data_IF_374542111857
#
_entry.id   IF_374542111857
#
_cell.length_a   1.000
_cell.length_b   1.000
_cell.length_c   1.000
_cell.angle_alpha   90.00
_cell.angle_beta   90.00
_cell.angle_gamma   90.00
#
_symmetry.space_group_name_H-M   'P 1'
#
loop_
_entity.id
_entity.type
_entity.pdbx_description
1 polymer ?
#
# COMPACT_ATOMS: atom_id res chain seq x y z
N UNK A 1 -7.95 -16.84 19.64
CA UNK A 1 -6.23 -16.99 20.78
C UNK A 1 -5.32 -16.71 20.50
N UNK A 2 -4.22 -16.20 21.34
CA UNK A 2 -3.17 -15.72 21.09
C UNK A 2 -2.42 -17.14 20.49
N UNK A 3 -1.02 -17.10 19.61
CA UNK A 3 -0.86 -17.69 18.81
C UNK A 3 0.09 -18.74 19.97
N UNK A 4 -0.13 -20.03 19.61
CA UNK A 4 0.62 -20.41 20.98
C UNK A 4 1.80 -21.31 20.71
N UNK A 5 2.77 -20.39 21.48
CA UNK A 5 4.15 -21.08 20.83
C UNK A 5 4.52 -22.67 20.42
N UNK A 6 5.35 -23.12 19.39
CA UNK A 6 5.39 -24.41 19.33
C UNK A 6 4.25 -25.21 18.55
N UNK A 7 3.39 -24.19 17.59
CA UNK A 7 2.05 -24.66 16.70
C UNK A 7 2.65 -24.73 15.58
N UNK A 8 2.49 -25.84 14.68
CA UNK A 8 2.75 -25.23 13.15
C UNK A 8 1.39 -24.49 12.68
N UNK A 9 2.00 -23.50 12.12
CA UNK A 9 0.73 -22.34 11.66
C UNK A 9 0.69 -22.50 9.69
N UNK A 10 -0.13 -22.66 9.74
CA UNK A 10 -0.70 -22.61 8.15
C UNK A 10 -1.33 -21.58 7.45
N UNK A 11 -0.95 -20.94 6.57
CA UNK A 11 -1.10 -19.68 6.39
C UNK A 11 -3.01 -19.63 6.19
N UNK A 12 -3.75 -20.37 6.42
CA UNK A 12 -5.21 -20.33 6.87
C UNK A 12 -5.30 -19.84 8.30
N UNK A 13 -4.73 -20.15 9.30
CA UNK A 13 -4.63 -19.26 10.39
C UNK A 13 -4.35 -18.14 10.48
N UNK A 14 -4.04 -17.38 9.85
CA UNK A 14 -3.91 -16.17 9.29
C UNK A 14 -4.96 -15.27 9.39
N UNK A 15 -6.06 -15.94 8.05
CA UNK A 15 -7.11 -15.51 7.73
C UNK A 15 -8.33 -16.05 8.38
N UNK A 16 -7.93 -16.95 9.32
CA UNK A 16 -9.14 -17.18 10.66
C UNK A 16 -8.70 -16.35 11.61
N UNK A 17 -7.52 -15.56 12.19
CA UNK A 17 -7.44 -15.24 13.03
C UNK A 17 -7.61 -13.61 12.73
N UNK A 18 -7.31 -12.95 11.82
CA UNK A 18 -7.68 -11.59 10.80
C UNK A 18 -9.28 -11.22 10.64
N UNK A 19 -9.26 -11.84 9.60
CA UNK A 19 -10.61 -12.26 8.99
C UNK A 19 -11.88 -12.74 9.41
N UNK A 20 -11.89 -13.71 10.33
CA UNK A 20 -13.01 -13.52 11.37
C UNK A 20 -13.14 -14.51 12.04
N UNK A 21 -13.43 -14.62 13.74
CA UNK A 21 -13.48 -15.62 14.51
C UNK A 21 -15.28 -16.51 14.21
N UNK A 22 -15.77 -15.86 13.33
CA UNK A 22 -17.20 -16.38 12.36
C UNK A 22 -17.51 -16.91 11.21
N UNK A 23 -16.29 -17.69 10.88
CA UNK A 23 -16.34 -18.41 9.46
C UNK A 23 -17.18 -19.35 9.65
N UNK A 24 -18.27 -19.69 8.82
CA UNK A 24 -19.09 -21.08 9.33
C UNK A 24 -18.39 -22.15 8.62
N UNK A 25 -18.36 -23.69 8.92
CA UNK A 25 -17.48 -24.68 8.79
C UNK A 25 -17.20 -24.54 7.30
N UNK A 26 -18.40 -24.17 6.16
CA UNK A 26 -18.51 -24.95 5.23
C UNK A 26 -17.51 -23.58 4.27
N UNK A 27 -17.78 -22.42 4.61
CA UNK A 27 -16.97 -21.29 4.05
C UNK A 27 -15.50 -21.71 4.41
N UNK A 28 -14.78 -22.37 5.75
CA UNK A 28 -13.50 -22.91 5.89
C UNK A 28 -13.02 -23.91 5.32
N UNK A 29 -14.09 -24.80 4.92
CA UNK A 29 -13.75 -25.94 3.88
C UNK A 29 -13.38 -25.33 2.70
N UNK A 30 -14.65 -24.60 2.03
CA UNK A 30 -14.52 -23.88 0.57
C UNK A 30 -13.09 -23.24 0.68
N UNK A 31 -13.12 -22.70 1.58
CA UNK A 31 -11.02 -21.74 1.39
C UNK A 31 -10.14 -22.92 1.38
N UNK A 32 -9.95 -23.65 1.90
CA UNK A 32 -9.29 -24.86 2.22
C UNK A 32 -8.90 -25.81 0.78
N UNK A 33 -10.32 -25.95 0.29
CA UNK A 33 -10.50 -26.47 -1.38
C UNK A 33 -10.00 -25.51 -2.40
N UNK A 34 -10.22 -24.06 -1.73
CA UNK A 34 -9.63 -23.05 -3.24
C UNK A 34 -8.00 -22.99 -3.13
N UNK A 35 -7.44 -23.45 -1.34
CA UNK A 35 -6.16 -23.18 -1.50
C UNK A 35 -5.17 -24.45 -1.87
N UNK A 36 -6.08 -25.55 -2.10
CA UNK A 36 -5.47 -26.30 -2.93
C UNK A 36 -5.13 -26.97 -4.37
N UNK A 37 -6.58 -25.87 -4.82
CA UNK A 37 -6.84 -25.89 -6.06
C UNK A 37 -5.76 -24.88 -6.81
N UNK A 38 -4.90 -24.03 -5.85
CA UNK A 38 -3.96 -22.88 -6.34
C UNK A 38 -4.68 -21.67 -6.98
N UNK A 39 -6.23 -21.79 -6.65
CA UNK A 39 -6.56 -20.38 -6.93
C UNK A 39 -6.90 -19.37 -6.33
N UNK A 40 -5.78 -19.42 -5.25
CA UNK A 40 -5.93 -18.28 -4.10
C UNK A 40 -4.41 -17.16 -4.39
N UNK A 41 -4.66 -16.20 -4.85
CA UNK A 41 -3.49 -14.95 -4.60
C UNK A 41 -3.58 -15.07 -3.66
N UNK A 42 -1.93 -14.53 -3.09
CA UNK A 42 -1.39 -13.94 -1.86
C UNK A 42 -0.99 -12.46 -2.00
N UNK A 43 -1.75 -11.44 -1.28
CA UNK A 43 -1.15 -10.00 -1.65
C UNK A 43 0.24 -10.10 -0.29
N UNK A 44 0.76 -9.85 -0.44
CA UNK A 44 1.79 -9.69 1.29
C UNK A 44 2.38 -8.19 1.18
N UNK A 45 2.17 -7.15 2.25
CA UNK A 45 2.25 -5.72 1.88
C UNK A 45 3.52 -6.01 3.04
N UNK A 46 4.31 -4.95 2.59
CA UNK A 46 5.67 -4.57 3.32
C UNK A 46 6.14 -5.80 4.53
N UNK A 47 6.86 -6.67 3.19
CA UNK A 47 7.78 -7.23 3.76
C UNK A 47 8.82 -6.87 4.45
N UNK A 48 9.62 -6.07 4.26
CA UNK A 48 10.73 -4.96 5.00
C UNK A 48 10.49 -4.75 6.64
N UNK A 49 8.94 -4.50 6.92
CA UNK A 49 8.85 -4.48 7.93
C UNK A 49 8.81 -5.44 9.09
N UNK A 50 8.78 -6.99 8.56
CA UNK A 50 8.77 -8.04 8.88
C UNK A 50 10.20 -8.83 9.06
N UNK A 51 11.24 -8.98 8.03
CA UNK A 51 12.51 -9.24 7.41
C UNK A 51 13.18 -9.03 9.01
N UNK A 52 13.63 -8.26 9.02
CA UNK A 52 14.74 -8.09 10.19
C UNK A 52 14.37 -8.68 11.97
N UNK A 53 12.96 -8.47 12.52
CA UNK A 53 12.50 -8.84 13.05
C UNK A 53 11.29 -9.98 13.46
N UNK A 54 11.37 -10.65 12.80
CA UNK A 54 10.16 -11.84 12.39
C UNK A 54 10.65 -12.99 13.27
N UNK A 55 10.18 -13.63 14.22
CA UNK A 55 10.63 -14.41 15.48
C UNK A 55 10.72 -15.79 14.41
N UNK A 56 11.87 -16.82 14.40
CA UNK A 56 12.53 -17.85 14.07
C UNK A 56 11.17 -19.07 13.48
N UNK A 57 10.32 -19.28 15.07
CA UNK A 57 9.35 -20.08 14.61
C UNK A 57 8.48 -19.43 13.26
N UNK A 58 8.00 -17.64 13.56
CA UNK A 58 6.75 -17.57 12.46
C UNK A 58 7.41 -17.57 11.20
N UNK A 59 8.84 -17.27 11.02
CA UNK A 59 9.72 -17.05 9.52
C UNK A 59 9.69 -18.47 9.08
N UNK A 60 9.71 -19.71 9.37
CA UNK A 60 9.95 -21.07 9.19
C UNK A 60 8.94 -21.33 9.10
N UNK A 61 7.53 -21.11 9.54
CA UNK A 61 6.44 -22.06 9.73
C UNK A 61 5.26 -21.68 8.98
N UNK A 62 5.57 -19.94 8.75
CA UNK A 62 3.82 -19.13 8.11
C UNK A 62 4.70 -18.57 6.70
N UNK A 63 5.83 -17.86 7.00
CA UNK A 63 6.40 -16.98 5.90
C UNK A 63 6.78 -17.78 4.70
N UNK A 64 8.14 -18.82 4.96
CA UNK A 64 8.07 -19.88 4.40
C UNK A 64 6.78 -20.87 3.55
N UNK A 65 5.70 -20.84 3.91
CA UNK A 65 4.46 -21.81 3.79
C UNK A 65 4.27 -20.40 2.69
N UNK A 66 4.28 -19.45 3.35
CA UNK A 66 3.49 -18.46 2.16
C UNK A 66 4.24 -18.18 0.48
N UNK A 67 5.52 -18.20 0.82
CA UNK A 67 6.54 -17.89 -0.64
C UNK A 67 6.60 -19.35 -1.45
N UNK A 68 5.92 -20.58 -0.98
CA UNK A 68 5.76 -21.66 -1.28
C UNK A 68 4.51 -22.03 -2.25
N UNK A 69 3.42 -21.09 -2.19
CA UNK A 69 2.58 -20.93 -2.55
C UNK A 69 2.27 -20.25 -3.96
N UNK A 70 1.18 -21.05 -4.70
CA UNK A 70 1.48 -20.95 -6.68
C UNK A 70 1.58 -19.54 -7.02
N UNK A 71 0.77 -18.44 -5.90
CA UNK A 71 0.36 -17.41 -6.49
C UNK A 71 0.62 -16.30 -5.37
N UNK A 72 1.57 -15.31 -5.68
CA UNK A 72 1.34 -14.42 -4.38
C UNK A 72 2.61 -13.28 -5.17
N UNK A 73 1.90 -11.79 -4.30
CA UNK A 73 2.52 -10.93 -4.62
C UNK A 73 3.25 -10.40 -3.38
N UNK A 74 4.47 -9.59 -3.52
CA UNK A 74 5.26 -9.52 -2.20
C UNK A 74 5.39 -7.87 -2.30
N UNK A 75 5.47 -6.92 -1.67
CA UNK A 75 6.21 -5.50 -1.97
C UNK A 75 7.21 -5.64 -0.69
N UNK A 76 8.17 -4.99 -0.81
CA UNK A 76 9.13 -4.26 -0.58
C UNK A 76 9.93 -2.84 -0.57
N UNK A 77 10.32 -2.12 0.73
CA UNK A 77 11.36 -1.31 0.09
C UNK A 77 12.32 -2.20 -0.30
N UNK A 78 12.82 -0.92 -1.52
CA UNK A 78 14.11 -1.50 -2.27
C UNK A 78 15.78 -2.04 -1.15
N UNK A 79 15.79 -0.93 -0.05
CA UNK A 79 16.96 -1.81 1.04
C UNK A 79 16.56 -3.44 1.38
N UNK A 80 15.25 -3.69 0.85
CA UNK A 80 15.39 -5.08 2.04
C UNK A 80 14.62 -6.25 1.08
N UNK A 81 14.76 -5.79 -0.21
CA UNK A 81 14.29 -7.01 -1.43
C UNK A 81 15.75 -8.06 -1.91
N UNK A 82 15.56 -8.75 -0.28
CA UNK A 82 16.53 -10.01 -0.28
C UNK A 82 16.46 -11.47 -0.95
N UNK A 83 15.14 -11.49 -1.46
CA UNK A 83 14.01 -12.44 -1.77
C UNK A 83 14.28 -12.74 -3.24
N UNK A 84 14.62 -14.04 -3.93
CA UNK A 84 14.39 -14.46 -5.38
C UNK A 84 13.32 -14.60 -5.79
N UNK A 85 13.11 -14.13 -6.99
CA UNK A 85 11.67 -13.89 -7.34
C UNK A 85 11.88 -14.28 -9.15
N UNK A 86 11.05 -14.88 -9.90
CA UNK A 86 11.34 -14.87 -11.44
C UNK A 86 10.97 -13.91 -12.06
N UNK A 87 10.10 -12.83 -11.02
CA UNK A 87 9.30 -11.42 -12.05
C UNK A 87 9.90 -10.94 -10.72
N UNK A 88 10.61 -9.54 -11.35
CA UNK A 88 10.98 -8.68 -10.28
C UNK A 88 10.10 -7.47 -10.43
N UNK A 89 9.24 -6.25 -10.29
CA UNK A 89 8.59 -5.52 -10.49
C UNK A 89 8.99 -3.65 -9.69
N UNK A 90 9.57 -2.94 -10.31
CA UNK A 90 9.82 -1.60 -9.68
C UNK A 90 9.25 -0.31 -9.74
N UNK A 91 8.25 0.16 -8.89
CA UNK A 91 7.35 1.11 -8.88
C UNK A 91 8.45 2.57 -8.79
N UNK A 92 8.71 3.39 -10.20
CA UNK A 92 8.94 4.40 -10.15
C UNK A 92 8.50 5.45 -10.26
N UNK A 93 7.12 5.53 -9.61
CA UNK A 93 6.31 6.97 -9.25
C UNK A 93 5.28 7.30 -10.77
N UNK A 94 4.98 8.24 -10.67
CA UNK A 94 4.14 9.11 -10.95
C UNK A 94 5.01 9.99 -12.88
N UNK A 95 4.38 9.68 -13.70
CA UNK A 95 4.61 10.15 -14.81
C UNK A 95 4.19 11.69 -14.80
N UNK A 96 4.65 12.46 -16.19
CA UNK A 96 3.93 13.82 -16.16
C UNK A 96 2.40 13.61 -16.47
N UNK A 97 1.85 13.02 -17.16
CA UNK A 97 0.70 12.74 -16.99
C UNK A 97 0.01 12.24 -16.39
N UNK A 98 -0.24 11.55 -15.22
CA UNK A 98 -0.31 10.87 -14.15
C UNK A 98 -0.21 12.26 -13.09
N UNK A 99 0.43 13.24 -13.18
CA UNK A 99 0.67 14.16 -12.51
C UNK A 99 -0.84 15.23 -12.20
N UNK A 100 -0.42 15.11 -14.12
CA UNK A 100 -1.67 15.76 -14.70
C UNK A 100 -3.51 15.37 -14.64
N UNK A 101 -3.56 13.83 -14.39
CA UNK A 101 -4.35 13.11 -14.41
C UNK A 101 -4.89 13.67 -12.59
N UNK A 102 -4.07 13.11 -12.07
CA UNK A 102 -4.38 13.12 -10.36
C UNK A 102 -4.63 14.41 -9.82
N UNK A 103 -4.67 15.53 -10.12
CA UNK A 103 -4.66 16.68 -9.51
C UNK A 103 -5.60 17.12 -10.18
N UNK A 104 -6.18 16.92 -11.35
CA UNK A 104 -7.48 16.74 -11.78
C UNK A 104 -8.07 16.21 -11.48
N UNK A 105 -8.34 14.94 -11.06
CA UNK A 105 -9.26 13.94 -10.09
C UNK A 105 -9.40 14.45 -8.64
N UNK A 106 -8.19 15.08 -7.77
CA UNK A 106 -8.30 15.19 -7.26
C UNK A 106 -9.29 16.64 -6.40
N UNK A 107 -9.36 17.64 -7.23
CA UNK A 107 -10.15 18.39 -7.41
C UNK A 107 -11.32 18.15 -7.74
N UNK A 108 -11.27 17.23 -8.66
CA UNK A 108 -12.82 17.30 -9.27
C UNK A 108 -14.08 16.27 -8.09
N UNK A 109 -13.26 15.87 -7.24
CA UNK A 109 -13.73 15.07 -6.15
C UNK A 109 -14.10 16.41 -4.76
N UNK A 110 -13.02 17.88 -4.66
CA UNK A 110 -13.58 18.51 -3.60
C UNK A 110 -15.09 19.08 -4.46
N UNK A 111 -15.87 19.20 -3.52
CA UNK A 111 -17.26 19.44 -2.76
C UNK A 111 -17.46 21.23 -3.21
N UNK A 112 -16.35 22.00 -3.21
CA UNK A 112 -16.45 23.32 -3.67
C UNK A 112 -17.05 23.30 -5.34
N UNK A 113 -17.63 24.15 -5.49
CA UNK A 113 -18.70 24.89 -6.92
C UNK A 113 -17.67 24.22 -8.08
N UNK A 114 -17.84 23.29 -9.04
CA UNK A 114 -17.14 22.75 -10.23
C UNK A 114 -16.00 24.12 -10.84
N UNK A 115 -16.35 25.17 -10.59
CA UNK A 115 -15.49 26.34 -11.55
C UNK A 115 -14.23 26.66 -10.63
N UNK A 116 -14.53 26.82 -9.26
CA UNK A 116 -13.48 26.98 -8.17
C UNK A 116 -12.47 25.60 -8.61
N UNK A 117 -13.07 24.56 -7.97
CA UNK A 117 -12.23 23.40 -8.30
C UNK A 117 -11.42 23.03 -9.57
N UNK A 118 -11.89 23.48 -10.89
CA UNK A 118 -11.36 23.29 -12.29
C UNK A 118 -9.57 24.63 -12.02
N UNK A 119 -10.48 25.97 -11.48
CA UNK A 119 -9.67 26.62 -11.41
C UNK A 119 -8.31 26.69 -10.32
N UNK A 120 -8.42 25.93 -9.52
CA UNK A 120 -7.61 25.58 -8.46
C UNK A 120 -6.64 24.71 -8.74
N UNK A 121 -7.28 23.53 -9.46
CA UNK A 121 -6.21 22.63 -10.46
C UNK A 121 -5.72 23.25 -11.32
N UNK A 122 -5.89 24.21 -12.48
CA UNK A 122 -4.80 24.51 -13.76
C UNK A 122 -4.38 25.46 -12.58
N UNK A 123 -4.24 26.57 -11.48
CA UNK A 123 -3.33 27.01 -10.82
C UNK A 123 -2.41 26.17 -10.38
N UNK A 124 -2.73 24.83 -9.84
CA UNK A 124 -1.84 24.38 -9.03
C UNK A 124 -1.06 23.80 -10.44
N UNK A 125 -1.15 23.21 -11.46
CA UNK A 125 -0.45 22.38 -12.42
C UNK A 125 0.22 23.53 -12.66
N UNK A 126 0.32 24.86 -13.08
CA UNK A 126 0.34 25.73 -13.45
C UNK A 126 2.18 26.23 -13.06
N UNK A 127 2.05 26.43 -11.15
CA UNK A 127 2.76 26.20 -10.16
C UNK A 127 3.38 25.12 -10.29
N UNK A 128 3.35 24.44 -10.26
CA UNK A 128 3.94 22.69 -10.31
C UNK A 128 5.31 22.60 -11.85
N UNK A 129 4.81 23.33 -12.98
CA UNK A 129 5.17 23.51 -14.04
C UNK A 129 6.66 24.59 -13.77
N UNK A 130 5.81 25.51 -13.08
CA UNK A 130 7.15 26.70 -12.49
C UNK A 130 8.11 26.25 -12.21
N UNK A 131 7.92 25.33 -11.13
CA UNK A 131 8.98 25.07 -9.72
C UNK A 131 9.42 23.69 -10.52
N UNK A 132 10.85 24.17 -10.64
CA UNK A 132 11.64 22.32 -11.10
C UNK A 132 11.51 21.57 -10.09
N UNK A 133 11.81 21.98 -8.66
CA UNK A 133 11.99 21.22 -7.10
C UNK A 133 10.49 20.81 -6.95
N UNK A 134 9.87 21.29 -7.11
CA UNK A 134 8.24 20.72 -6.93
C UNK A 134 8.02 20.21 -7.73
N UNK A 135 7.92 20.02 -9.15
CA UNK A 135 7.99 19.37 -9.95
C UNK A 135 8.89 17.88 -9.68
N UNK A 136 9.80 17.97 -9.43
CA UNK A 136 10.54 16.10 -9.33
C UNK A 136 9.68 15.80 -7.94
N UNK A 137 9.74 16.97 -6.94
CA UNK A 137 8.95 15.88 -6.13
C UNK A 137 7.54 15.61 -6.09
N UNK A 138 7.14 16.21 -6.84
CA UNK A 138 5.44 16.12 -7.58
C UNK A 138 5.16 14.36 -8.00
N UNK A 139 6.90 13.62 -8.72
CA UNK A 139 6.82 12.54 -9.35
C UNK A 139 6.14 11.38 -8.37
N UNK A 140 6.66 11.67 -6.74
CA UNK A 140 6.01 10.70 -5.90
C UNK A 140 4.76 11.15 -5.33
N UNK A 141 3.68 9.66 -5.32
CA UNK A 141 2.26 10.05 -5.18
C UNK A 141 2.09 10.51 -3.75
N UNK A 142 2.52 10.10 -2.92
CA UNK A 142 2.11 10.64 -1.59
C UNK A 142 2.79 11.83 -1.72
N UNK A 143 3.98 12.57 -2.23
CA UNK A 143 4.46 14.25 -1.99
C UNK A 143 3.21 14.77 -2.82
N UNK A 144 2.88 14.41 -4.05
CA UNK A 144 1.71 15.53 -4.61
C UNK A 144 0.50 15.03 -3.94
N UNK A 145 0.04 14.30 -3.22
CA UNK A 145 -1.28 13.83 -2.28
C UNK A 145 -1.13 15.41 -1.45
N UNK A 146 0.17 15.35 -0.60
CA UNK A 146 0.47 16.02 0.40
C UNK A 146 0.30 17.83 -0.42
N UNK A 147 1.10 18.12 -1.72
CA UNK A 147 1.01 19.24 -2.27
C UNK A 147 -0.43 19.51 -2.82
N UNK A 148 -1.27 18.73 -2.90
CA UNK A 148 -2.67 18.83 -3.41
C UNK A 148 -3.49 19.43 -2.01
N UNK A 149 -3.49 18.30 -1.12
CA UNK A 149 -4.08 18.57 0.38
C UNK A 149 -3.87 20.28 0.72
N UNK A 150 -2.53 20.67 0.90
CA UNK A 150 -2.19 21.98 0.77
C UNK A 150 -2.78 22.67 0.49
N UNK A 151 -2.76 23.06 -0.51
CA UNK A 151 -2.94 24.07 -2.29
C UNK A 151 -4.47 23.99 -1.80
N UNK A 152 -5.39 23.00 -1.46
CA UNK A 152 -6.93 23.16 -1.40
C UNK A 152 -7.36 23.82 0.63
N UNK A 153 -6.28 23.63 0.87
CA UNK A 153 -6.46 24.20 2.19
C UNK A 153 -7.39 22.88 2.90
N UNK A 154 -7.79 21.86 2.28
CA UNK A 154 -8.06 21.14 3.49
C UNK A 154 -6.99 20.33 3.98
N UNK A 155 -7.02 20.82 5.35
CA UNK A 155 -6.00 19.78 6.31
C UNK A 155 -6.48 18.33 6.41
N UNK A 156 -5.51 17.76 6.04
CA UNK A 156 -5.16 16.07 5.90
C UNK A 156 -5.45 15.68 7.05
N UNK A 157 -6.96 14.55 7.11
CA UNK A 157 -7.08 14.04 8.61
C UNK A 157 -5.63 14.33 9.78
N UNK A 158 -5.61 14.86 10.41
CA UNK A 158 -4.69 14.53 11.80
C UNK A 158 -3.35 15.70 11.68
N UNK A 159 -2.99 16.55 10.83
CA UNK A 159 -2.27 17.83 10.53
C UNK A 159 -2.70 19.26 11.05
N UNK A 160 -2.45 19.25 12.53
CA UNK A 160 -2.31 21.23 13.07
C UNK A 160 -0.75 21.32 12.37
N UNK A 161 -0.80 22.30 11.52
CA UNK A 161 0.68 22.81 10.88
C UNK A 161 1.83 22.18 11.82
N UNK A 162 2.67 21.69 10.84
CA UNK A 162 3.90 21.12 11.80
C UNK A 162 4.66 20.62 9.79
N UNK A 163 6.10 21.53 9.68
CA UNK A 163 6.76 21.48 8.75
C UNK A 163 7.33 20.16 8.96
N UNK A 164 8.07 19.52 7.69
CA UNK A 164 8.84 17.88 7.94
C UNK A 164 10.20 18.44 8.75
N UNK A 165 10.77 19.71 9.07
CA UNK A 165 11.99 20.14 9.67
C UNK A 165 11.20 20.09 10.93
N UNK A 166 10.37 20.18 11.86
CA UNK A 166 10.09 19.92 12.86
C UNK A 166 10.12 18.89 13.76
N UNK A 167 10.83 17.83 13.40
CA UNK A 167 10.78 16.51 13.71
C UNK A 167 12.19 16.25 13.66
#
# INVERSE_FOLDING_TARGET
>A
PPLLPGTNYLPIDLIKKEYLPNLKKNDEKLLEEQLSKSKVLWLLDGYDEIAQNMPKSLKSLLFEQLLKTAHHILTSRPYLNTLSYDVNMEITGFTDDNIAEYVKQFFDQSKDKLKDALFKGQKLQSFLKSSPTIWGIAHIPVNLELICSLWDETPLPGTKELTVTAL
#
